data_IF_207624650195
#
_entry.id   IF_207624650195
#
_cell.length_a   1.000
_cell.length_b   1.000
_cell.length_c   1.000
_cell.angle_alpha   90.00
_cell.angle_beta   90.00
_cell.angle_gamma   90.00
#
_symmetry.space_group_name_H-M   'P 1'
#
loop_
_entity.id
_entity.type
_entity.pdbx_description
1 polymer ?
#
# COMPACT_ATOMS: atom_id res chain seq x y z
N UNK A 1 3.22 -24.39 -0.74
CA UNK A 1 3.06 -23.09 -1.62
C UNK A 1 3.58 -22.07 -1.16
N UNK A 2 4.68 -21.18 -2.46
CA UNK A 2 4.66 -19.87 -2.17
C UNK A 2 3.34 -19.01 -2.17
N UNK A 3 2.80 -18.56 -0.93
CA UNK A 3 1.73 -17.79 -1.05
C UNK A 3 2.70 -16.18 -1.69
N UNK A 4 2.56 -16.07 -3.32
CA UNK A 4 2.79 -14.64 -3.21
C UNK A 4 2.39 -13.29 -2.43
N UNK A 5 2.67 -12.45 -1.71
CA UNK A 5 2.56 -11.70 -1.06
C UNK A 5 2.31 -10.53 -1.73
N UNK A 6 1.31 -10.21 -2.50
CA UNK A 6 0.78 -8.97 -3.31
C UNK A 6 -0.45 -9.17 -2.78
N UNK A 7 -0.16 -7.42 -2.28
CA UNK A 7 -1.61 -6.56 -2.14
C UNK A 7 -2.04 -6.55 -3.34
N UNK A 8 -3.43 -6.54 -3.83
CA UNK A 8 -3.86 -5.87 -5.35
C UNK A 8 -4.69 -5.50 -5.02
N UNK A 9 -5.38 -4.15 -5.04
CA UNK A 9 -6.84 -3.49 -5.29
C UNK A 9 -7.01 -2.60 -6.70
N UNK A 10 -8.43 -2.29 -6.39
CA UNK A 10 -8.94 -1.09 -7.20
C UNK A 10 -9.89 -0.37 -6.75
N UNK A 11 -9.36 1.31 -6.82
CA UNK A 11 -9.93 2.19 -6.29
C UNK A 11 -10.43 3.08 -7.40
N UNK A 12 -11.72 3.47 -6.89
CA UNK A 12 -12.61 4.44 -7.71
C UNK A 12 -12.25 5.83 -7.77
N UNK A 13 -13.20 6.94 -8.66
CA UNK A 13 -13.08 7.97 -8.29
C UNK A 13 -11.94 8.87 -7.47
N UNK A 14 -11.80 10.32 -7.38
CA UNK A 14 -10.89 10.98 -6.71
C UNK A 14 -10.61 10.53 -5.03
N UNK A 15 -11.70 9.74 -4.57
CA UNK A 15 -11.51 9.60 -3.15
C UNK A 15 -10.84 8.08 -2.81
N UNK A 16 -9.74 7.71 -4.43
CA UNK A 16 -9.80 6.30 -4.14
C UNK A 16 -10.29 5.52 -3.07
N UNK A 17 -11.71 5.38 -3.17
CA UNK A 17 -12.52 4.12 -2.35
C UNK A 17 -12.34 2.80 -3.27
N UNK A 18 -12.21 1.93 -2.72
CA UNK A 18 -11.95 0.59 -2.78
C UNK A 18 -13.12 -0.29 -3.74
N UNK A 19 -12.76 -0.63 -4.89
CA UNK A 19 -14.19 -1.18 -5.76
C UNK A 19 -13.69 -2.84 -5.47
N UNK A 20 -12.76 -3.41 -5.12
CA UNK A 20 -11.96 -4.66 -5.04
C UNK A 20 -10.47 -4.86 -4.14
N UNK A 21 -10.46 -5.65 -3.41
CA UNK A 21 -9.11 -6.24 -3.16
C UNK A 21 -9.19 -7.81 -3.02
N UNK A 22 -7.63 -8.42 -3.03
CA UNK A 22 -7.55 -9.59 -2.55
C UNK A 22 -6.88 -9.75 -1.37
N UNK A 23 -7.05 -11.27 -1.25
CA UNK A 23 -6.87 -11.08 0.34
C UNK A 23 -5.40 -11.31 0.61
N UNK A 24 -4.49 -10.56 0.06
CA UNK A 24 -2.89 -10.22 0.35
C UNK A 24 -3.16 -8.84 1.06
N UNK A 25 -4.46 -8.41 0.39
CA UNK A 25 -4.80 -6.76 1.08
C UNK A 25 -5.61 -6.77 2.21
N UNK A 26 -6.58 -7.77 2.00
CA UNK A 26 -7.26 -8.05 3.41
C UNK A 26 -6.56 -8.54 4.41
N UNK A 27 -5.58 -9.39 4.41
CA UNK A 27 -4.39 -9.89 5.41
C UNK A 27 -3.91 -8.42 5.80
N UNK A 28 -3.28 -7.86 5.12
CA UNK A 28 -2.67 -6.42 5.77
C UNK A 28 -3.58 -5.58 6.23
N UNK A 29 -4.53 -5.44 5.68
CA UNK A 29 -6.11 -4.54 6.47
C UNK A 29 -6.62 -5.26 7.77
N UNK A 30 -5.73 -6.40 8.18
CA UNK A 30 -6.86 -7.40 9.29
C UNK A 30 -7.90 -7.72 9.19
N UNK A 31 -8.46 -8.16 7.71
CA UNK A 31 -9.32 -8.64 7.95
C UNK A 31 -11.07 -7.39 8.50
N UNK A 32 -10.65 -6.38 8.34
CA UNK A 32 -11.48 -5.28 8.07
C UNK A 32 -12.05 -5.06 6.61
N UNK A 33 -13.76 -5.07 6.47
CA UNK A 33 -14.45 -5.09 5.21
C UNK A 33 -13.29 -3.23 4.42
N UNK A 34 -13.16 -3.93 3.51
CA UNK A 34 -11.94 -2.51 2.55
C UNK A 34 -13.32 -2.42 1.46
N UNK A 35 -13.70 -3.20 0.79
CA UNK A 35 -14.91 -2.55 -0.42
C UNK A 35 -15.97 -1.75 -0.06
N UNK A 36 -15.50 -0.43 -1.07
CA UNK A 36 -16.30 1.17 -0.14
C UNK A 36 -16.10 1.56 0.80
N UNK A 37 -15.02 1.54 1.11
CA UNK A 37 -13.74 2.34 1.92
C UNK A 37 -13.00 3.05 1.46
N UNK A 38 -12.28 4.45 1.61
CA UNK A 38 -11.47 5.23 1.13
C UNK A 38 -9.93 4.12 1.82
N UNK A 39 -9.17 4.42 0.67
CA UNK A 39 -7.37 4.50 1.43
C UNK A 39 -7.23 4.17 2.72
N UNK A 40 -7.58 5.75 3.58
CA UNK A 40 -7.88 6.38 5.04
C UNK A 40 -8.51 5.74 5.50
N UNK A 41 -9.34 5.58 5.23
CA UNK A 41 -10.47 4.77 6.20
C UNK A 41 -10.19 3.01 6.48
N UNK A 42 -9.12 2.42 5.51
CA UNK A 42 -8.66 1.14 5.52
C UNK A 42 -7.36 1.19 6.36
N UNK A 43 -6.51 2.48 6.11
CA UNK A 43 -5.23 2.72 6.85
C UNK A 43 -4.96 3.76 7.37
N UNK A 44 -5.86 4.42 8.68
CA UNK A 44 -5.56 5.33 9.49
C UNK A 44 -4.41 6.39 9.10
N UNK A 45 -3.46 5.00 9.22
CA UNK A 45 -1.85 5.20 9.56
C UNK A 45 -1.13 6.22 8.85
N UNK A 46 -1.80 5.69 7.08
CA UNK A 46 -1.10 6.40 5.93
C UNK A 46 -1.22 8.27 5.91
N UNK A 47 -1.88 8.47 6.90
CA UNK A 47 -2.20 10.14 6.75
C UNK A 47 -0.93 10.86 6.74
N UNK A 48 -0.40 11.79 6.34
CA UNK A 48 0.87 12.18 6.63
C UNK A 48 2.04 11.89 6.44
N UNK A 49 1.65 10.03 5.72
CA UNK A 49 3.11 9.46 5.11
C UNK A 49 3.09 9.73 3.60
N UNK A 50 2.49 10.44 3.25
CA UNK A 50 2.53 10.63 1.58
C UNK A 50 1.66 10.08 0.59
N UNK A 51 1.28 8.77 1.22
CA UNK A 51 0.30 8.08 0.60
C UNK A 51 -0.58 8.62 -0.35
N UNK A 52 -1.56 9.37 0.22
CA UNK A 52 -2.64 9.82 -0.25
C UNK A 52 -2.49 10.91 -1.27
N UNK A 53 -1.42 11.76 -1.24
CA UNK A 53 -1.08 12.83 -2.31
C UNK A 53 0.07 12.19 -3.30
N UNK A 54 0.37 10.62 -3.28
CA UNK A 54 0.49 9.76 -4.44
C UNK A 54 -0.43 9.28 -5.23
N UNK A 55 -1.63 9.08 -4.75
CA UNK A 55 -2.34 8.35 -4.85
C UNK A 55 -3.20 9.62 -6.09
N UNK A 56 -3.68 10.82 -5.16
CA UNK A 56 -4.38 12.06 -6.25
C UNK A 56 -3.53 12.55 -7.10
N UNK A 57 -1.73 12.33 -6.93
CA UNK A 57 -1.16 12.76 -8.42
C UNK A 57 -1.62 11.88 -9.13
N UNK A 58 -1.32 10.37 -9.03
CA UNK A 58 -1.35 9.76 -10.36
C UNK A 58 -3.06 9.85 -10.68
N UNK A 59 -4.01 9.88 -10.12
CA UNK A 59 -5.40 9.78 -10.46
C UNK A 59 -5.26 11.26 -11.56
N UNK A 60 -5.00 12.12 -10.96
CA UNK A 60 -5.09 13.36 -12.08
C UNK A 60 -4.16 13.59 -12.93
N UNK A 61 -2.79 13.61 -13.10
CA UNK A 61 -1.98 13.64 -14.12
C UNK A 61 -1.87 12.25 -15.02
N UNK A 62 -2.24 10.89 -14.78
CA UNK A 62 -2.25 9.47 -15.13
C UNK A 62 -0.51 9.14 -14.95
N UNK A 63 0.43 10.19 -14.28
CA UNK A 63 1.60 9.51 -14.58
C UNK A 63 1.59 8.51 -13.28
N UNK A 64 1.90 6.85 -13.91
CA UNK A 64 1.73 5.70 -12.85
C UNK A 64 3.20 6.25 -11.54
N UNK A 65 2.83 6.01 -10.64
CA UNK A 65 3.95 6.15 -9.53
C UNK A 65 4.52 4.42 -9.08
N UNK A 66 5.23 4.45 -8.97
CA UNK A 66 6.65 3.05 -8.28
C UNK A 66 7.50 3.56 -7.65
N UNK A 67 7.01 2.91 -6.24
CA UNK A 67 7.79 3.12 -4.91
C UNK A 67 8.69 1.84 -4.81
N UNK A 68 9.95 1.96 -4.37
CA UNK A 68 10.59 0.86 -4.01
C UNK A 68 11.24 0.71 -2.35
N UNK A 69 10.80 -0.10 -1.13
CA UNK A 69 11.31 -0.28 -0.14
C UNK A 69 10.80 1.46 0.53
N UNK A 70 9.35 1.73 0.18
CA UNK A 70 9.66 2.48 1.05
C UNK A 70 8.77 2.52 1.94
N UNK A 71 9.58 3.02 3.09
CA UNK A 71 9.03 2.88 4.75
C UNK A 71 7.85 3.40 5.24
N UNK A 72 6.43 2.67 5.77
CA UNK A 72 5.19 2.98 6.16
C UNK A 72 5.22 2.72 7.66
N UNK A 73 4.68 3.48 8.38
CA UNK A 73 3.98 3.41 9.95
C UNK A 73 2.85 2.48 9.72
N UNK A 74 2.63 1.46 10.08
CA UNK A 74 1.36 0.35 10.54
C UNK A 74 1.08 0.50 11.62
N UNK A 75 -0.17 -0.07 11.87
CA UNK A 75 -0.43 -0.79 13.77
C UNK A 75 -0.04 -2.02 13.34
N UNK A 76 0.53 -2.36 14.71
CA UNK A 76 1.05 -3.34 14.93
C UNK A 76 -0.22 -4.34 14.90
N UNK A 77 -1.55 -3.80 15.41
CA UNK A 77 -2.77 -4.44 15.49
C UNK A 77 -2.83 -5.55 16.59
N UNK A 78 -1.80 -5.23 17.35
CA UNK A 78 -1.96 -5.89 18.76
C UNK A 78 -2.78 -5.30 19.79
N UNK A 79 -3.56 -4.21 19.45
CA UNK A 79 -4.49 -3.59 20.39
C UNK A 79 -3.30 -2.24 21.13
N UNK A 80 -2.08 -2.13 21.26
CA UNK A 80 -1.14 -1.34 21.70
C UNK A 80 -2.02 -0.03 21.37
N UNK A 81 -2.01 0.23 19.61
CA UNK A 81 -1.71 1.57 19.34
C UNK A 81 -0.68 1.85 18.72
N UNK A 82 0.19 1.15 19.07
CA UNK A 82 2.00 1.42 18.25
C UNK A 82 2.07 0.62 17.21
N UNK A 83 2.73 1.50 16.73
CA UNK A 83 3.24 1.60 15.05
C UNK A 83 4.38 0.60 14.66
N UNK A 84 4.26 -0.34 13.85
CA UNK A 84 5.70 -0.98 12.98
C UNK A 84 6.14 -0.16 12.33
N UNK A 85 7.29 -0.59 11.68
CA UNK A 85 7.64 -0.44 10.75
C UNK A 85 7.42 -1.26 9.35
N UNK A 86 7.21 -0.85 8.14
CA UNK A 86 6.95 -1.67 7.18
C UNK A 86 7.68 -1.25 6.13
N UNK A 87 8.18 -2.26 4.98
CA UNK A 87 8.38 -1.70 3.68
C UNK A 87 7.89 -2.27 2.84
N UNK A 88 7.52 -1.26 1.60
CA UNK A 88 6.45 -2.00 0.62
C UNK A 88 7.50 -1.06 -0.76
N UNK A 89 7.14 -1.92 -1.51
CA UNK A 89 7.22 -1.62 -3.37
C UNK A 89 5.69 -1.30 -3.40
N UNK A 90 5.37 -0.43 -4.31
CA UNK A 90 4.41 -0.14 -4.46
C UNK A 90 4.10 0.18 -6.10
N UNK A 91 3.23 -0.02 -6.68
CA UNK A 91 2.48 0.76 -7.73
C UNK A 91 1.41 0.63 -7.69
N UNK A 92 1.05 1.54 -8.43
CA UNK A 92 0.17 2.59 -8.51
C UNK A 92 -0.01 3.21 -10.30
N UNK A 93 -1.52 2.53 -10.73
CA UNK A 93 -1.83 3.52 -12.12
C UNK A 93 -2.38 3.80 -12.07
N UNK A 94 -3.41 5.04 -12.89
CA UNK A 94 -4.54 5.08 -13.24
C UNK A 94 -5.59 4.15 -14.47
N UNK A 95 -6.29 3.90 -14.42
CA UNK A 95 -7.00 3.91 -15.14
C UNK A 95 -8.65 4.72 -15.90
N UNK A 96 -9.02 4.44 -17.41
CA UNK A 96 -9.57 5.04 -17.72
C UNK A 96 -11.06 4.36 -18.17
N UNK A 97 -12.30 5.41 -18.10
CA UNK A 97 -13.31 4.32 -18.80
C UNK A 97 -14.41 5.85 -20.20
N UNK A 98 -14.32 5.44 -20.84
CA UNK A 98 -14.73 6.02 -21.41
C UNK A 98 -14.11 7.40 -22.31
N UNK A 99 -12.88 7.19 -21.96
CA UNK A 99 -11.94 8.58 -21.91
C UNK A 99 -11.83 9.47 -21.16
N UNK A 100 -12.60 9.23 -19.78
CA UNK A 100 -12.17 9.64 -18.68
C UNK A 100 -11.62 8.84 -17.75
N UNK A 101 -11.14 9.29 -16.60
CA UNK A 101 -10.17 9.01 -15.03
C UNK A 101 -11.52 8.28 -14.59
N UNK A 102 -11.28 7.04 -14.30
CA UNK A 102 -12.06 6.39 -13.49
C UNK A 102 -11.49 5.97 -12.07
N UNK A 103 -10.47 5.50 -12.22
CA UNK A 103 -9.70 4.93 -11.04
C UNK A 103 -8.48 5.15 -11.34
N UNK A 104 -7.53 4.12 -9.81
CA UNK A 104 -6.74 3.41 -9.91
C UNK A 104 -6.41 1.87 -9.87
N UNK A 105 -5.60 1.41 -10.05
CA UNK A 105 -4.85 0.34 -9.63
C UNK A 105 -3.76 -0.07 -9.11
N UNK A 106 -3.85 -0.54 -7.48
CA UNK A 106 -2.94 -0.18 -6.99
C UNK A 106 -2.30 -2.30 -6.71
N UNK A 107 -1.17 -2.08 -6.73
CA UNK A 107 -0.04 -3.25 -6.58
C UNK A 107 0.89 -2.87 -5.45
N UNK A 108 0.68 -3.62 -3.84
CA UNK A 108 1.53 -3.11 -3.11
C UNK A 108 2.19 -4.85 -2.44
N UNK A 109 3.65 -4.91 -2.29
CA UNK A 109 3.86 -6.20 -1.27
C UNK A 109 4.54 -6.02 -0.35
N UNK A 110 4.82 -6.12 0.34
CA UNK A 110 5.56 -5.98 1.74
C UNK A 110 6.90 -6.34 1.49
N UNK A 111 8.28 -6.05 1.78
CA UNK A 111 9.56 -6.29 1.65
C UNK A 111 10.37 -6.18 3.10
N UNK A 112 9.45 -5.85 4.92
CA UNK A 112 10.23 -5.81 5.36
C UNK A 112 10.92 -6.97 5.56
N UNK A 113 10.91 -8.14 6.09
CA UNK A 113 11.74 -9.18 6.31
C UNK A 113 13.04 -9.11 4.82
N UNK A 114 12.85 -8.76 3.73
CA UNK A 114 14.21 -8.33 3.36
C UNK A 114 14.93 -7.74 3.33
N UNK A 115 14.65 -6.72 3.29
CA UNK A 115 15.17 -4.91 3.78
C UNK A 115 15.59 -5.03 5.72
N UNK A 116 15.14 -5.96 6.30
CA UNK A 116 15.20 -5.92 7.79
C UNK A 116 17.00 -7.13 7.14
N UNK A 117 16.85 -8.19 7.06
CA UNK A 117 17.45 -9.15 6.90
C UNK A 117 18.94 -8.51 5.86
N UNK A 118 18.51 -7.76 5.21
CA UNK A 118 20.09 -7.08 4.11
C UNK A 118 20.81 -5.55 5.60
N UNK A 119 19.74 -5.15 6.15
CA UNK A 119 20.22 -4.22 7.21
C UNK A 119 21.28 -4.88 8.35
N UNK A 120 20.55 -6.17 8.63
CA UNK A 120 21.57 -6.93 9.35
C UNK A 120 23.11 -7.72 8.96
N UNK A 121 22.77 -8.03 7.55
CA UNK A 121 24.15 -8.52 6.88
C UNK A 121 25.11 -7.27 6.94
N UNK A 122 24.84 -6.37 6.14
CA UNK A 122 25.42 -5.27 6.38
C UNK A 122 26.09 -4.61 7.60
N UNK A 123 25.46 -4.08 8.41
CA UNK A 123 25.99 -4.51 10.14
C UNK A 123 26.92 -5.25 10.70
N UNK A 124 26.49 -6.29 10.23
CA UNK A 124 27.45 -7.56 10.57
C UNK A 124 28.70 -7.67 9.66
N UNK A 125 29.02 -7.16 8.68
CA UNK A 125 30.16 -6.89 8.09
C UNK A 125 30.71 -5.64 7.88
N UNK A 126 30.27 -4.67 8.85
CA UNK A 126 30.71 -3.47 9.23
C UNK A 126 31.66 -3.47 10.83
N UNK A 127 31.85 -4.50 11.24
CA UNK A 127 32.08 -5.10 12.58
C UNK A 127 33.18 -6.02 12.69
#
# INVERSE_FOLDING_TARGET
LMKAPACIGIMRGPEHRFEFANEGLVDLARHIEIVGRTAEEVFPEIKGQGVIDILDRVFETGDSYKGRERLIHLDKGDGSGELRDAYFTFFYQRFEENGRAAGLTVYASEVTELVETRRALEEMRQE
#
